data_IF_705360522542
#
_entry.id   IF_705360522542
#
_cell.length_a   1.000
_cell.length_b   1.000
_cell.length_c   1.000
_cell.angle_alpha   90.00
_cell.angle_beta   90.00
_cell.angle_gamma   90.00
#
_symmetry.space_group_name_H-M   'P 1'
#
loop_
_entity.id
_entity.type
_entity.pdbx_description
1 polymer ?
#
# COMPACT_ATOMS: atom_id res chain seq x y z
N UNK A 1 16.56 -18.93 2.85
CA UNK A 1 15.94 -18.45 1.53
C UNK A 1 16.20 -16.62 1.28
N UNK A 2 17.14 -16.04 0.55
CA UNK A 2 17.02 -14.77 0.28
C UNK A 2 15.86 -14.46 -0.27
N UNK A 3 15.10 -13.38 -0.29
CA UNK A 3 14.18 -12.87 -1.44
C UNK A 3 14.80 -11.79 -1.92
N UNK A 4 14.81 -11.68 -3.21
CA UNK A 4 15.53 -10.52 -4.46
C UNK A 4 14.73 -9.03 -4.03
N UNK A 5 15.00 -8.02 -4.61
CA UNK A 5 13.95 -6.61 -4.66
C UNK A 5 12.71 -7.21 -5.56
N UNK A 6 12.82 -7.71 -6.51
CA UNK A 6 11.77 -8.03 -7.54
C UNK A 6 10.95 -9.02 -6.87
N UNK A 7 11.46 -10.07 -6.49
CA UNK A 7 10.30 -10.68 -5.48
C UNK A 7 9.93 -10.25 -4.32
N UNK A 8 9.98 -8.83 -3.29
CA UNK A 8 9.17 -8.06 -2.29
C UNK A 8 8.31 -7.35 -3.07
N UNK A 9 8.56 -6.94 -4.53
CA UNK A 9 7.84 -6.01 -5.36
C UNK A 9 6.68 -7.13 -5.80
N UNK A 10 6.67 -7.89 -6.19
CA UNK A 10 5.90 -9.24 -6.58
C UNK A 10 4.76 -9.15 -5.01
N UNK A 11 5.62 -9.49 -4.02
CA UNK A 11 4.66 -10.04 -2.70
C UNK A 11 4.01 -8.69 -2.33
N UNK A 12 4.63 -7.35 -2.41
CA UNK A 12 3.78 -6.41 -2.20
C UNK A 12 2.45 -6.14 -3.27
N UNK A 13 2.34 -6.22 -4.15
CA UNK A 13 1.67 -6.38 -5.21
C UNK A 13 0.79 -7.38 -5.01
N UNK A 14 0.92 -8.33 -4.42
CA UNK A 14 0.33 -9.32 -4.57
C UNK A 14 -0.61 -8.87 -3.08
N UNK A 15 -0.49 -8.74 -1.83
CA UNK A 15 -0.99 -7.84 -0.29
C UNK A 15 -1.51 -6.63 -0.94
N UNK A 16 -1.37 -5.57 -1.67
CA UNK A 16 -2.18 -4.87 -2.07
C UNK A 16 -3.48 -4.96 -2.94
N UNK A 17 -3.09 -6.25 -3.92
CA UNK A 17 -4.44 -6.59 -4.29
C UNK A 17 -5.52 -6.83 -3.44
N UNK A 18 -5.16 -7.81 -2.54
CA UNK A 18 -5.89 -7.93 -1.15
C UNK A 18 -6.95 -7.06 -0.83
N UNK A 19 -6.04 -5.82 -0.53
CA UNK A 19 -7.29 -4.35 -0.42
C UNK A 19 -7.88 -3.86 -1.39
N UNK A 20 -7.67 -4.48 -2.63
CA UNK A 20 -8.39 -3.86 -3.79
C UNK A 20 -10.08 -4.81 -3.60
N UNK A 21 -10.29 -5.78 -3.23
CA UNK A 21 -11.04 -7.01 -3.19
C UNK A 21 -11.73 -6.24 -2.19
N UNK A 22 -11.24 -5.43 -0.79
CA UNK A 22 -12.15 -4.92 0.34
C UNK A 22 -12.50 -3.70 0.11
N UNK A 23 -11.83 -3.01 -0.56
CA UNK A 23 -12.29 -1.51 -0.38
C UNK A 23 -13.62 -1.50 -1.22
N UNK A 24 -13.31 -2.51 -3.00
CA UNK A 24 -14.19 -2.40 -3.98
C UNK A 24 -15.33 -2.85 -3.24
N UNK A 25 -15.62 -3.35 -2.12
CA UNK A 25 -16.83 -3.71 -1.55
C UNK A 25 -17.22 -2.65 -1.25
N UNK A 26 -16.44 -1.23 -1.31
CA UNK A 26 -17.13 -0.66 -0.07
C UNK A 26 -16.90 0.43 -0.70
N UNK A 27 -17.27 0.49 -2.37
CA UNK A 27 -17.29 0.95 -3.18
C UNK A 27 -15.81 2.50 -3.82
N UNK A 28 -14.72 2.06 -2.87
CA UNK A 28 -13.48 2.56 -3.42
C UNK A 28 -12.62 1.77 -4.34
N UNK A 29 -12.32 2.41 -5.32
CA UNK A 29 -11.21 1.78 -5.74
C UNK A 29 -9.78 2.34 -6.04
N UNK A 30 -8.81 1.11 -5.47
CA UNK A 30 -7.37 1.14 -4.88
C UNK A 30 -6.31 0.90 -6.06
N UNK A 31 -5.63 1.76 -6.35
CA UNK A 31 -4.84 2.19 -7.10
C UNK A 31 -3.19 2.42 -6.75
N UNK A 32 -2.31 2.41 -7.37
CA UNK A 32 -0.98 2.05 -6.98
C UNK A 32 0.38 3.07 -8.26
N UNK A 33 1.20 3.43 -7.86
CA UNK A 33 2.40 3.66 -8.92
C UNK A 33 3.76 2.82 -8.67
N UNK A 34 4.26 2.54 -9.64
CA UNK A 34 5.43 1.21 -9.23
C UNK A 34 6.71 1.78 -8.54
N UNK A 35 6.52 3.34 -8.40
CA UNK A 35 7.47 3.83 -7.15
C UNK A 35 6.94 3.78 -5.75
N UNK A 36 5.66 3.30 -5.49
CA UNK A 36 4.90 3.32 -4.40
C UNK A 36 5.58 1.60 -4.38
N UNK A 37 4.84 1.19 -4.93
CA UNK A 37 5.69 -0.37 -4.80
C UNK A 37 6.93 -0.44 -4.63
N UNK A 38 7.81 0.08 -5.46
CA UNK A 38 9.38 0.00 -5.38
C UNK A 38 9.84 0.60 -3.70
N UNK A 39 9.27 1.71 -3.35
CA UNK A 39 9.44 1.92 -1.69
C UNK A 39 8.92 1.12 -0.75
N UNK A 40 7.40 0.32 -1.21
CA UNK A 40 7.50 -0.36 0.27
C UNK A 40 8.46 -1.70 -0.14
N UNK A 41 8.66 -2.25 -1.25
CA UNK A 41 9.48 -3.27 -1.50
C UNK A 41 11.10 -2.55 -0.30
N UNK A 42 11.47 -2.13 -0.72
CA UNK A 42 12.65 -1.28 -0.39
C UNK A 42 12.61 -1.09 1.35
N UNK A 43 12.04 -0.76 2.05
CA UNK A 43 11.32 -0.79 2.93
C UNK A 43 11.72 -1.75 3.75
N UNK A 44 10.65 -2.96 3.01
CA UNK A 44 10.95 -4.06 3.77
C UNK A 44 11.91 -4.93 3.68
N UNK A 45 12.70 -4.84 2.77
CA UNK A 45 13.83 -5.60 2.35
C UNK A 45 15.18 -5.37 3.32
N UNK A 46 14.70 -4.40 4.51
CA UNK A 46 15.47 -3.98 5.45
C UNK A 46 15.66 -4.88 6.68
N UNK A 47 13.98 -5.68 6.78
CA UNK A 47 14.05 -6.48 7.93
C UNK A 47 14.38 -7.97 7.92
N UNK A 48 14.31 -8.83 8.56
CA UNK A 48 14.35 -10.11 8.37
C UNK A 48 13.46 -11.05 8.25
N UNK A 49 12.28 -10.98 8.15
CA UNK A 49 11.14 -11.76 8.20
C UNK A 49 10.46 -11.92 6.89
N UNK A 50 10.64 -11.38 5.69
CA UNK A 50 10.32 -11.48 4.37
C UNK A 50 8.76 -10.72 4.40
N UNK A 51 8.16 -12.19 4.18
CA UNK A 51 6.73 -11.56 3.39
C UNK A 51 5.84 -10.74 4.69
N UNK A 52 6.27 -11.10 5.73
CA UNK A 52 5.87 -9.96 6.91
C UNK A 52 6.50 -9.08 7.57
N UNK A 53 7.25 -8.57 6.90
CA UNK A 53 7.83 -7.52 6.46
C UNK A 53 6.70 -6.33 5.79
N UNK A 54 6.97 -7.24 4.85
CA UNK A 54 6.22 -6.38 3.69
C UNK A 54 4.42 -6.03 4.13
N UNK A 55 4.07 -7.02 4.69
CA UNK A 55 2.95 -6.45 5.61
C UNK A 55 2.82 -5.84 6.38
N UNK A 56 3.73 -5.79 7.05
CA UNK A 56 3.91 -4.78 8.46
C UNK A 56 4.05 -3.18 7.82
N UNK A 57 4.89 -3.23 6.91
CA UNK A 57 5.07 -2.12 6.10
C UNK A 57 3.99 -1.37 5.58
N UNK A 58 3.26 -2.17 4.64
CA UNK A 58 1.85 -1.40 4.05
C UNK A 58 0.92 -1.66 5.18
N UNK A 59 0.78 -2.33 6.22
CA UNK A 59 -0.55 -1.75 7.61
C UNK A 59 0.11 -0.34 7.90
N UNK A 60 1.26 -0.22 8.16
CA UNK A 60 1.92 1.09 8.72
C UNK A 60 1.82 2.48 8.05
N UNK A 61 2.07 1.94 6.60
CA UNK A 61 2.12 2.98 5.80
C UNK A 61 1.05 3.21 4.98
N UNK A 62 0.55 1.94 3.91
CA UNK A 62 -0.47 2.14 3.32
C UNK A 62 -2.16 2.53 4.05
N UNK A 63 -2.01 1.17 5.12
CA UNK A 63 -3.49 1.18 5.74
C UNK A 63 -3.86 2.20 6.43
N UNK A 64 -2.95 3.12 7.21
CA UNK A 64 -3.25 3.72 8.20
C UNK A 64 -3.11 5.12 7.52
N UNK A 65 -2.94 5.56 6.27
CA UNK A 65 -3.06 6.47 5.59
C UNK A 65 -4.63 6.61 4.92
N UNK A 66 -4.69 5.24 4.48
CA UNK A 66 -6.36 5.02 3.78
C UNK A 66 -7.16 5.45 5.22
N UNK A 67 -7.03 4.77 5.79
CA UNK A 67 -7.93 4.92 7.33
C UNK A 67 -8.39 6.04 7.52
N UNK A 68 -6.79 7.56 7.80
CA UNK A 68 -7.03 8.40 8.19
C UNK A 68 -7.76 9.45 6.84
N UNK A 69 -7.57 9.26 5.40
CA UNK A 69 -7.83 9.62 4.35
C UNK A 69 -9.21 9.45 4.66
N UNK A 70 -10.37 8.16 4.80
CA UNK A 70 -11.40 8.02 4.95
C UNK A 70 -12.37 8.53 5.72
N UNK A 71 -11.62 8.72 7.10
CA UNK A 71 -12.04 9.55 8.72
C UNK A 71 -12.15 11.22 8.20
N UNK A 72 -11.13 11.76 7.38
CA UNK A 72 -10.63 12.72 7.09
C UNK A 72 -12.22 13.29 6.11
N UNK A 73 -12.66 12.07 5.15
CA UNK A 73 -13.15 13.12 4.25
C UNK A 73 -14.99 12.31 4.33
N UNK A 74 -14.66 11.71 4.91
CA UNK A 74 -15.98 10.54 5.45
C UNK A 74 -15.93 9.76 4.47
N UNK A 75 -16.83 8.53 4.58
CA UNK A 75 -16.76 7.10 3.22
C UNK A 75 -17.47 6.98 2.46
N UNK A 76 -18.34 7.71 2.56
CA UNK A 76 -19.33 7.88 1.43
C UNK A 76 -18.98 8.98 0.23
N UNK A 77 -18.13 9.81 0.35
CA UNK A 77 -17.13 10.74 -0.04
C UNK A 77 -15.47 10.67 -0.79
N UNK A 78 -15.33 9.31 -0.39
CA UNK A 78 -14.06 8.65 -1.37
C UNK A 78 -14.42 7.57 -1.92
N UNK A 79 -14.39 7.90 -3.17
CA UNK A 79 -14.66 7.06 -4.28
C UNK A 79 -13.06 6.19 -5.06
N UNK A 80 -11.88 6.66 -4.59
CA UNK A 80 -11.11 6.39 -5.40
C UNK A 80 -9.57 6.58 -4.91
N UNK A 81 -8.66 5.58 -4.42
CA UNK A 81 -7.63 5.89 -3.83
C UNK A 81 -6.56 5.62 -4.58
N UNK A 82 -5.50 6.73 -4.74
CA UNK A 82 -4.23 6.08 -5.44
C UNK A 82 -2.63 6.59 -4.17
N UNK A 83 -2.30 5.12 -4.24
CA UNK A 83 -0.71 4.98 -3.61
C UNK A 83 -0.08 5.65 -4.42
N UNK A 84 0.92 6.73 -3.84
CA UNK A 84 1.98 7.26 -4.78
C UNK A 84 3.08 7.29 -3.47
N UNK A 85 4.31 7.64 -4.07
CA UNK A 85 5.24 8.00 -3.33
C UNK A 85 6.14 9.51 -3.10
N UNK A 86 6.09 10.68 -2.33
CA UNK A 86 6.32 11.55 -2.02
C UNK A 86 7.59 12.07 -1.28
N UNK A 87 8.85 12.03 -2.24
CA UNK A 87 10.00 12.75 -1.09
C UNK A 87 10.55 11.57 0.07
N UNK A 88 10.30 10.46 -0.78
CA UNK A 88 10.48 8.73 -0.44
C UNK A 88 9.67 8.62 0.75
N UNK A 89 8.52 8.99 0.48
CA UNK A 89 7.59 8.57 1.40
C UNK A 89 6.51 7.83 0.80
N UNK A 90 5.82 6.87 1.74
CA UNK A 90 4.58 6.88 1.01
C UNK A 90 3.59 7.40 1.21
N UNK A 91 2.58 7.99 0.33
CA UNK A 91 1.33 8.87 0.46
C UNK A 91 -0.02 7.83 -0.03
N UNK A 92 -1.00 8.47 -0.12
CA UNK A 92 -2.40 8.30 -0.90
C UNK A 92 -3.26 9.57 -0.88
N UNK A 93 -3.87 9.67 -1.98
CA UNK A 93 -4.80 10.64 -2.37
C UNK A 93 -5.73 10.36 -3.15
N UNK A 94 -7.06 11.18 -2.70
CA UNK A 94 -8.05 10.82 -2.78
C UNK A 94 -8.30 11.26 -5.06
N UNK A 95 -8.82 9.89 -5.35
CA UNK A 95 -8.88 10.68 -6.82
C UNK A 95 -10.46 10.06 -7.25
#
# INVERSE_FOLDING_TARGET
MLFRSEDYKKIAVLMLNEYVGTLNERGITLRWTDEAVANIAHRAAGGKSGARDIRNTIRRTVEDKIASLIVEKGEGNVTGILVTEKDGEIDVEPI
#
